data_IF_837301722816
#
_entry.id   IF_837301722816
#
_cell.length_a   1.000
_cell.length_b   1.000
_cell.length_c   1.000
_cell.angle_alpha   90.00
_cell.angle_beta   90.00
_cell.angle_gamma   90.00
#
_symmetry.space_group_name_H-M   'P 1'
#
loop_
_entity.id
_entity.type
_entity.pdbx_description
1 polymer ?
#
# COMPACT_ATOMS: atom_id res chain seq x y z
N UNK A 1 36.21 0.27 -1.04
CA UNK A 1 36.65 0.60 -1.99
C UNK A 1 36.61 2.55 -2.39
N UNK A 2 35.97 2.95 -2.47
CA UNK A 2 35.64 4.57 -2.60
C UNK A 2 36.65 5.52 -2.39
N UNK A 3 36.73 4.79 -0.44
CA UNK A 3 37.11 5.43 0.52
C UNK A 3 38.87 5.28 0.37
N UNK A 4 39.22 3.92 0.10
CA UNK A 4 40.77 3.56 -0.50
C UNK A 4 41.16 4.83 -1.32
N UNK A 5 40.22 4.52 -2.74
CA UNK A 5 41.00 5.65 -3.83
C UNK A 5 40.77 6.57 -3.11
N UNK A 6 40.02 7.16 -2.77
CA UNK A 6 40.37 8.71 -2.36
C UNK A 6 41.82 9.13 -1.45
N UNK A 7 41.76 7.75 -0.33
CA UNK A 7 43.07 7.94 0.88
C UNK A 7 44.15 8.12 -0.20
N UNK A 8 44.17 7.14 -1.15
CA UNK A 8 45.39 6.88 -1.76
C UNK A 8 45.39 8.49 -3.50
N UNK A 9 44.62 8.75 -3.44
CA UNK A 9 45.10 10.21 -4.47
C UNK A 9 45.53 11.11 -3.87
N UNK A 10 46.06 10.79 -2.09
CA UNK A 10 46.53 11.77 -1.47
C UNK A 10 48.29 11.51 -2.07
N UNK A 11 48.75 10.63 -2.43
CA UNK A 11 50.15 10.28 -2.40
C UNK A 11 50.31 9.55 -3.78
N UNK A 12 49.31 9.07 -4.34
CA UNK A 12 49.36 8.59 -5.63
C UNK A 12 49.86 9.58 -6.74
N UNK A 13 50.24 9.59 -8.07
CA UNK A 13 50.27 10.37 -9.10
C UNK A 13 48.84 10.54 -9.86
N UNK A 14 48.74 11.36 -10.50
CA UNK A 14 47.19 11.20 -11.34
C UNK A 14 47.28 10.40 -12.23
N UNK A 15 48.29 9.97 -12.83
CA UNK A 15 48.05 8.58 -13.62
C UNK A 15 47.50 7.37 -13.10
N UNK A 16 48.32 6.63 -12.30
CA UNK A 16 48.10 6.09 -11.07
C UNK A 16 46.83 6.09 -10.44
N UNK A 17 46.31 6.84 -10.06
CA UNK A 17 45.40 7.39 -9.62
C UNK A 17 44.08 6.66 -10.51
N UNK A 18 44.01 7.31 -12.05
CA UNK A 18 42.86 6.79 -12.61
C UNK A 18 43.35 4.73 -13.06
N UNK A 19 44.33 4.73 -13.30
CA UNK A 19 44.77 3.39 -12.99
C UNK A 19 44.05 2.91 -11.81
N UNK A 20 44.36 3.18 -11.01
CA UNK A 20 43.37 2.37 -9.82
C UNK A 20 42.07 2.45 -9.58
N UNK A 21 41.31 3.39 -10.42
CA UNK A 21 39.90 3.55 -10.61
C UNK A 21 39.49 2.80 -11.59
N UNK A 22 40.42 2.60 -12.84
CA UNK A 22 39.99 1.68 -13.80
C UNK A 22 39.97 0.29 -13.41
N UNK A 23 40.89 -0.36 -12.41
CA UNK A 23 41.05 -1.59 -12.18
C UNK A 23 40.12 -1.40 -11.02
N UNK A 24 39.43 -1.00 -10.25
CA UNK A 24 38.59 -0.71 -9.19
C UNK A 24 37.36 -1.18 -9.69
N UNK A 25 37.05 -0.25 -10.72
CA UNK A 25 35.66 -0.48 -12.00
C UNK A 25 35.43 -1.56 -12.41
N UNK A 26 36.66 -2.03 -12.92
CA UNK A 26 35.96 -3.55 -13.51
C UNK A 26 36.01 -4.46 -12.61
N UNK A 27 36.74 -4.66 -11.29
CA UNK A 27 36.40 -5.64 -10.70
C UNK A 27 35.12 -5.48 -9.74
N UNK A 28 34.45 -4.00 -9.86
CA UNK A 28 33.01 -4.04 -9.39
C UNK A 28 31.92 -4.99 -10.33
N UNK A 29 31.98 -3.88 -11.94
CA UNK A 29 31.02 -4.34 -12.99
C UNK A 29 30.91 -6.28 -12.83
N UNK A 30 32.14 -6.65 -12.15
CA UNK A 30 32.06 -8.39 -12.80
C UNK A 30 31.13 -9.06 -11.23
N UNK A 31 31.49 -8.07 -10.14
CA UNK A 31 31.05 -8.49 -8.68
C UNK A 31 29.28 -8.68 -8.91
N UNK A 32 29.01 -9.55 -7.33
CA UNK A 32 27.81 -9.85 -7.25
C UNK A 32 26.88 -9.14 -6.73
N UNK A 33 27.35 -7.76 -5.83
CA UNK A 33 26.92 -6.78 -5.07
C UNK A 33 26.33 -5.87 -6.66
N UNK A 34 27.07 -5.49 -7.73
CA UNK A 34 26.57 -4.77 -8.80
C UNK A 34 25.48 -5.53 -9.64
N UNK A 35 25.43 -6.87 -9.70
CA UNK A 35 24.29 -7.54 -10.62
C UNK A 35 22.85 -7.65 -9.99
N UNK A 36 23.23 -7.47 -8.38
CA UNK A 36 22.05 -7.50 -7.94
C UNK A 36 21.50 -6.18 -7.74
N UNK A 37 22.10 -4.76 -7.60
CA UNK A 37 21.92 -3.62 -8.05
C UNK A 37 21.50 -2.92 -9.09
N UNK A 38 21.85 -3.54 -9.97
CA UNK A 38 21.28 -3.38 -11.31
C UNK A 38 19.87 -4.63 -12.22
N UNK A 39 19.65 -5.84 -11.18
CA UNK A 39 18.62 -6.42 -10.95
C UNK A 39 17.85 -5.42 -10.54
N UNK A 40 17.53 -4.83 -8.99
CA UNK A 40 16.98 -4.06 -7.80
C UNK A 40 16.66 -2.49 -9.12
N UNK A 41 17.41 -1.93 -9.68
CA UNK A 41 17.24 -1.12 -10.25
C UNK A 41 16.06 -1.56 -11.80
N UNK A 42 16.42 -2.24 -12.15
CA UNK A 42 15.70 -2.84 -13.47
C UNK A 42 14.28 -3.35 -12.45
N UNK A 43 14.06 -3.88 -11.85
CA UNK A 43 12.46 -3.91 -11.17
C UNK A 43 11.92 -2.73 -10.68
N UNK A 44 12.73 -1.80 -9.92
CA UNK A 44 11.99 -0.68 -9.99
C UNK A 44 11.79 0.76 -10.68
N UNK A 45 12.75 0.52 -11.58
CA UNK A 45 12.51 1.97 -12.63
C UNK A 45 11.36 1.10 -13.81
N UNK A 46 11.70 -0.28 -14.39
CA UNK A 46 11.16 -0.54 -15.78
C UNK A 46 9.87 -1.15 -14.95
N UNK A 47 10.01 -2.89 -14.71
CA UNK A 47 9.08 -3.46 -14.11
C UNK A 47 7.92 -2.82 -13.40
N UNK A 48 8.49 -2.15 -12.30
CA UNK A 48 7.17 -1.00 -11.48
C UNK A 48 6.26 -0.21 -12.37
N UNK A 49 7.05 0.30 -13.34
CA UNK A 49 5.86 1.43 -14.12
C UNK A 49 5.03 -0.03 -15.01
N UNK A 50 5.60 -0.43 -15.63
CA UNK A 50 4.63 -1.55 -16.74
C UNK A 50 4.23 -2.99 -15.83
N UNK A 51 3.20 -2.55 -15.41
CA UNK A 51 2.83 -4.23 -14.85
C UNK A 51 2.69 -5.97 -15.87
N UNK A 52 3.58 -6.16 -16.16
CA UNK A 52 3.55 -7.16 -17.01
C UNK A 52 2.31 -7.97 -17.26
N UNK A 53 1.30 -8.17 -17.60
CA UNK A 53 0.05 -8.78 -17.61
C UNK A 53 -1.08 -8.06 -16.99
N UNK A 54 -0.68 -7.14 -16.64
CA UNK A 54 -1.80 -5.66 -16.21
C UNK A 54 -3.14 -5.80 -17.25
N UNK A 55 -4.25 -5.52 -16.61
CA UNK A 55 -5.35 -5.36 -17.73
C UNK A 55 -4.87 -3.85 -17.90
N UNK A 56 -6.19 -3.76 -18.92
CA UNK A 56 -6.37 -2.34 -19.40
C UNK A 56 -7.18 -1.34 -18.13
N UNK A 57 -6.36 -0.34 -18.25
CA UNK A 57 -6.64 0.92 -17.03
C UNK A 57 -7.62 1.54 -17.12
N UNK A 58 -8.57 1.26 -18.51
CA UNK A 58 -9.87 2.38 -18.50
C UNK A 58 -10.83 1.26 -18.32
N UNK A 59 -10.71 -0.06 -17.74
CA UNK A 59 -11.54 -1.07 -16.71
C UNK A 59 -11.64 -0.61 -15.31
N UNK A 60 -10.55 0.11 -14.77
CA UNK A 60 -10.66 0.69 -13.53
C UNK A 60 -11.88 1.75 -13.42
N UNK A 61 -12.62 0.78 -12.02
CA UNK A 61 -13.68 1.40 -11.74
C UNK A 61 -12.81 3.02 -10.92
N UNK A 62 -13.76 4.15 -10.52
CA UNK A 62 -13.97 5.25 -9.45
C UNK A 62 -14.09 5.00 -8.44
N UNK A 63 -13.02 5.64 -7.28
CA UNK A 63 -13.25 4.83 -5.64
C UNK A 63 -13.14 6.16 -5.60
N UNK A 64 -15.09 6.33 -4.80
CA UNK A 64 -14.97 7.68 -4.03
C UNK A 64 -15.32 7.44 -2.96
N UNK A 65 -15.18 6.85 -2.20
CA UNK A 65 -15.59 6.39 -0.80
C UNK A 65 -14.93 4.73 -0.57
N UNK A 66 -13.70 4.98 0.35
CA UNK A 66 -13.36 3.87 1.14
C UNK A 66 -13.56 3.08 2.49
N UNK A 67 -13.43 2.12 2.46
CA UNK A 67 -13.44 1.26 4.16
C UNK A 67 -11.80 1.13 4.36
N UNK A 68 -11.86 0.93 5.66
CA UNK A 68 -10.92 -0.14 6.74
C UNK A 68 -11.21 -0.97 7.59
N UNK A 69 -11.23 -1.72 7.85
CA UNK A 69 -11.90 -2.83 8.63
C UNK A 69 -10.48 -3.19 9.36
N UNK A 70 -10.94 -2.63 10.49
CA UNK A 70 -9.56 -2.54 11.53
C UNK A 70 -9.28 -1.13 12.37
N UNK A 71 -8.80 -0.82 13.29
CA UNK A 71 -8.26 0.63 13.98
C UNK A 71 -7.45 0.18 15.20
N UNK A 72 -6.12 -0.98 14.38
CA UNK A 72 -5.44 -0.79 15.03
C UNK A 72 -3.64 -0.07 14.22
N UNK A 73 -2.27 -0.05 14.43
CA UNK A 73 -1.26 0.57 13.78
C UNK A 73 -1.82 0.70 12.22
N UNK A 74 -1.84 -0.64 11.36
CA UNK A 74 -1.96 -0.76 9.83
C UNK A 74 -3.30 -0.21 9.55
N UNK A 75 -3.82 -0.04 10.36
CA UNK A 75 -5.63 0.01 9.76
C UNK A 75 -5.21 1.39 9.76
N UNK A 76 -5.58 2.63 10.63
CA UNK A 76 -4.73 4.01 10.69
C UNK A 76 -4.11 4.33 10.18
N UNK A 77 -2.89 3.70 9.71
CA UNK A 77 -1.55 4.05 8.52
C UNK A 77 -2.48 3.90 7.38
N UNK A 78 -3.30 2.76 6.75
CA UNK A 78 -3.82 2.95 5.66
C UNK A 78 -4.65 3.50 5.63
N UNK A 79 -5.74 3.87 6.51
CA UNK A 79 -6.80 5.59 6.43
C UNK A 79 -6.43 6.70 5.90
N UNK A 80 -4.36 6.92 6.84
CA UNK A 80 -4.16 8.15 7.34
C UNK A 80 -3.76 8.34 5.42
N UNK A 81 -3.07 7.15 4.80
CA UNK A 81 -2.89 7.53 3.17
C UNK A 81 -3.56 7.44 2.35
N UNK A 82 -4.81 6.33 2.44
CA UNK A 82 -6.37 6.97 1.83
C UNK A 82 -6.39 8.01 1.38
N UNK A 83 -7.23 8.75 2.62
CA UNK A 83 -7.23 10.42 2.81
C UNK A 83 -6.69 11.20 2.57
N UNK A 84 -5.27 11.26 2.29
CA UNK A 84 -4.38 12.52 2.34
C UNK A 84 -4.05 12.19 0.67
N UNK A 85 -4.01 10.67 -0.37
CA UNK A 85 -3.79 10.82 -1.37
C UNK A 85 -4.69 10.84 -2.10
N UNK A 86 -5.83 9.60 -1.96
CA UNK A 86 -7.34 9.64 -2.56
C UNK A 86 -8.06 10.96 -2.82
N UNK A 87 -8.19 11.65 -1.36
CA UNK A 87 -8.83 12.65 -0.64
C UNK A 87 -10.48 12.18 -1.00
N UNK A 88 -10.88 10.94 -0.58
CA UNK A 88 -12.23 10.69 -0.88
C UNK A 88 -12.18 10.56 0.81
N UNK A 89 -13.75 10.10 1.16
CA UNK A 89 -14.30 9.93 2.31
C UNK A 89 -13.92 8.64 2.71
N UNK A 90 -12.99 7.97 4.05
CA UNK A 90 -12.91 7.13 4.39
C UNK A 90 -13.81 6.75 5.92
N UNK A 91 -14.31 5.25 6.17
CA UNK A 91 -14.72 5.18 7.26
C UNK A 91 -13.96 3.47 7.87
N UNK A 92 -13.90 3.73 8.79
CA UNK A 92 -13.25 2.63 9.65
C UNK A 92 -13.73 2.01 10.78
N UNK A 93 -13.45 0.55 10.92
CA UNK A 93 -14.74 -0.08 11.95
C UNK A 93 -13.45 -1.53 12.51
N UNK A 94 -13.90 -1.60 14.08
CA UNK A 94 -13.58 -2.38 14.69
C UNK A 94 -14.41 -2.96 15.49
N UNK A 95 -14.26 -4.17 16.57
CA UNK A 95 -14.81 -4.47 17.35
C UNK A 95 -15.56 -3.68 18.28
N UNK A 96 -14.88 -2.85 18.72
CA UNK A 96 -15.58 -2.21 20.22
C UNK A 96 -15.61 -0.40 19.81
N UNK A 97 -16.27 0.48 20.37
CA UNK A 97 -15.88 1.73 19.63
C UNK A 97 -14.99 2.58 20.31
N UNK A 98 -14.04 1.98 21.51
CA UNK A 98 -12.89 2.82 21.93
C UNK A 98 -12.05 2.36 20.78
N UNK A 99 -11.91 1.32 20.54
CA UNK A 99 -10.65 0.98 19.69
C UNK A 99 -11.04 1.68 18.45
N UNK A 100 -12.03 1.82 17.89
CA UNK A 100 -12.68 3.12 16.79
C UNK A 100 -11.73 3.98 16.44
N UNK A 101 -12.51 4.65 17.78
CA UNK A 101 -12.45 6.10 18.44
C UNK A 101 -10.38 6.65 18.22
N UNK A 102 -10.07 5.65 18.71
CA UNK A 102 -8.16 5.42 19.37
C UNK A 102 -7.86 5.16 17.75
N UNK A 103 -8.22 4.50 16.90
CA UNK A 103 -7.60 4.42 15.70
C UNK A 103 -8.30 5.88 14.67
N UNK A 104 -9.03 6.32 14.87
CA UNK A 104 -9.43 7.89 14.22
C UNK A 104 -8.93 9.03 15.21
N UNK A 105 -9.07 9.23 16.00
CA UNK A 105 -7.81 9.91 17.16
C UNK A 105 -6.61 9.92 16.29
N UNK A 106 -5.81 9.00 16.11
CA UNK A 106 -4.64 8.60 15.75
C UNK A 106 -4.51 9.09 14.40
N UNK A 107 -5.43 9.16 13.30
CA UNK A 107 -5.48 9.75 12.05
C UNK A 107 -5.51 11.00 12.28
N UNK A 108 -6.34 11.98 13.01
CA UNK A 108 -6.40 13.11 13.18
C UNK A 108 -5.32 13.69 13.81
N UNK A 109 -4.72 12.91 14.41
CA UNK A 109 -3.34 14.05 15.07
C UNK A 109 -2.08 13.58 13.87
N UNK A 110 -2.46 12.69 13.63
CA UNK A 110 -0.90 12.72 12.32
C UNK A 110 -1.34 13.46 11.03
N UNK A 111 -2.47 14.10 10.96
CA UNK A 111 -2.45 15.12 10.20
C UNK A 111 -2.61 16.62 10.54
N UNK A 112 -2.66 16.62 11.94
CA UNK A 112 -2.73 17.77 13.16
C UNK A 112 -0.57 18.35 13.47
N UNK A 113 -0.33 16.92 13.00
CA UNK A 113 1.60 17.16 13.16
C UNK A 113 1.90 17.72 11.68
N UNK A 114 1.49 17.40 10.81
CA UNK A 114 1.83 17.99 9.60
C UNK A 114 1.26 18.92 9.41
N UNK A 115 0.70 19.85 9.92
CA UNK A 115 0.40 21.15 9.81
C UNK A 115 1.63 21.67 11.10
N UNK A 116 2.19 21.15 12.14
CA UNK A 116 2.77 21.82 13.33
C UNK A 116 4.06 22.15 12.45
N UNK A 117 4.18 20.89 11.52
CA UNK A 117 5.64 20.68 10.47
C UNK A 117 5.54 21.41 9.48
N UNK A 118 4.67 22.86 9.38
CA UNK A 118 4.44 23.28 7.92
C UNK A 118 3.93 22.39 6.80
N UNK A 119 3.81 21.15 6.91
CA UNK A 119 3.43 20.32 5.57
C UNK A 119 2.38 20.21 5.12
N UNK A 120 1.55 21.03 6.00
CA UNK A 120 -0.59 20.61 5.33
C UNK A 120 -0.55 22.53 6.35
N UNK A 121 -1.56 23.11 5.09
CA UNK A 121 -2.16 24.19 5.25
C UNK A 121 -3.25 23.99 6.33
N UNK A 122 -3.92 24.91 7.35
CA UNK A 122 -4.69 24.25 8.26
C UNK A 122 -5.69 23.68 7.78
N UNK A 123 -6.57 24.59 6.51
CA UNK A 123 -7.80 24.15 6.21
C UNK A 123 -7.58 23.68 5.22
N UNK A 124 -6.73 22.70 4.97
CA UNK A 124 -6.31 21.66 3.85
C UNK A 124 -6.63 20.48 5.18
N UNK A 125 -6.08 20.68 6.62
CA UNK A 125 -6.01 19.68 7.29
C UNK A 125 -7.38 19.24 7.92
N UNK A 126 -7.81 20.86 7.89
CA UNK A 126 -9.06 20.20 8.08
C UNK A 126 -10.69 19.90 7.49
N UNK A 127 -10.48 19.93 6.01
CA UNK A 127 -10.58 18.97 5.11
C UNK A 127 -10.28 17.23 5.16
N UNK A 128 -9.21 17.05 5.40
CA UNK A 128 -8.87 15.71 5.10
C UNK A 128 -9.59 14.74 6.55
N UNK A 129 -8.85 16.01 7.58
CA UNK A 129 -9.84 15.31 8.77
C UNK A 129 -11.64 15.37 9.14
N UNK A 130 -11.96 15.98 8.26
CA UNK A 130 -13.41 15.80 8.51
C UNK A 130 -13.90 14.69 6.92
N UNK A 131 -12.94 14.11 6.28
CA UNK A 131 -13.13 12.93 5.81
C UNK A 131 -13.34 11.64 6.22
N UNK A 132 -12.48 11.15 7.38
CA UNK A 132 -12.22 10.29 8.44
C UNK A 132 -13.53 10.43 9.15
N UNK A 133 -14.47 8.92 9.26
CA UNK A 133 -14.78 8.68 10.07
C UNK A 133 -14.66 7.46 10.61
N UNK A 134 -15.58 7.00 11.55
CA UNK A 134 -15.46 5.31 12.07
C UNK A 134 -16.69 4.86 12.85
N UNK A 135 -16.77 3.65 12.95
CA UNK A 135 -18.09 3.42 13.39
C UNK A 135 -18.03 1.78 14.10
N UNK A 136 -18.81 1.16 15.14
CA UNK A 136 -18.90 -0.35 15.53
C UNK A 136 -20.13 -1.11 14.16
N UNK A 137 -20.91 -0.21 13.64
CA UNK A 137 -21.76 -0.75 12.67
C UNK A 137 -20.86 -1.15 10.87
N UNK A 138 -21.21 -2.11 10.93
CA UNK A 138 -20.43 -2.45 9.32
C UNK A 138 -21.34 -1.93 8.46
N UNK A 139 -22.66 -1.67 8.66
CA UNK A 139 -23.74 -0.90 7.59
C UNK A 139 -23.29 0.06 6.98
N UNK A 140 -22.38 0.73 7.57
CA UNK A 140 -21.35 1.95 6.98
C UNK A 140 -20.84 1.61 5.70
N UNK A 141 -20.59 0.28 5.23
CA UNK A 141 -19.42 0.22 4.66
C UNK A 141 -20.57 0.03 2.96
N UNK A 142 -21.73 -0.07 3.08
CA UNK A 142 -22.88 0.08 2.24
C UNK A 142 -22.47 0.76 0.96
N UNK A 143 -21.95 1.84 0.81
CA UNK A 143 -21.60 2.68 0.39
C UNK A 143 -19.78 2.90 -0.27
N UNK A 144 -19.23 2.09 0.23
CA UNK A 144 -17.92 2.09 -0.36
C UNK A 144 -17.83 1.02 -1.34
N UNK A 145 -16.80 1.56 -2.08
CA UNK A 145 -16.55 1.24 -3.73
C UNK A 145 -15.00 0.34 -3.07
N UNK A 146 -14.11 0.42 -2.68
CA UNK A 146 -13.03 0.13 -2.14
C UNK A 146 -13.12 -0.08 -0.36
N UNK A 147 -12.99 -1.62 -0.12
CA UNK A 147 -12.85 -2.11 1.57
C UNK A 147 -11.51 -2.76 1.48
N UNK A 148 -10.59 -2.61 2.41
CA UNK A 148 -9.48 -2.93 2.58
C UNK A 148 -9.30 -3.55 4.04
N UNK A 149 -9.32 -5.03 4.62
CA UNK A 149 -8.93 -4.96 5.76
C UNK A 149 -7.48 -5.43 6.28
N UNK A 150 -7.25 -5.14 7.71
CA UNK A 150 -5.91 -5.25 8.34
C UNK A 150 -7.02 -5.88 9.99
N UNK A 151 -7.27 -6.62 9.82
CA UNK A 151 -7.47 -7.28 11.08
C UNK A 151 -6.61 -8.75 11.33
N UNK A 152 -6.97 -9.88 12.34
CA UNK A 152 -5.88 -10.55 12.82
C UNK A 152 -5.58 -11.53 11.99
N UNK A 153 -4.54 -11.95 11.39
CA UNK A 153 -3.67 -12.62 10.53
C UNK A 153 -4.24 -14.18 10.70
N UNK A 154 -5.70 -14.77 10.35
CA UNK A 154 -6.08 -15.76 10.85
C UNK A 154 -7.97 -15.90 9.67
N UNK A 155 -7.21 -17.50 9.10
CA UNK A 155 -7.82 -17.74 7.85
C UNK A 155 -9.58 -17.02 7.86
N UNK A 156 -9.94 -17.86 9.12
CA UNK A 156 -11.30 -18.17 9.16
C UNK A 156 -11.69 -16.68 10.10
N UNK A 157 -11.23 -16.21 10.66
CA UNK A 157 -11.88 -14.59 10.88
C UNK A 157 -12.20 -13.82 9.56
N UNK A 158 -10.93 -13.76 8.52
CA UNK A 158 -10.94 -13.39 7.07
C UNK A 158 -12.56 -13.61 6.62
N UNK A 159 -12.15 -14.76 6.34
CA UNK A 159 -13.33 -15.56 5.60
C UNK A 159 -14.82 -15.24 6.05
N UNK A 160 -15.51 -15.59 6.74
CA UNK A 160 -16.17 -14.67 7.96
C UNK A 160 -16.69 -13.52 7.36
N UNK A 161 -15.55 -12.54 7.64
CA UNK A 161 -15.45 -10.83 7.35
C UNK A 161 -16.02 -11.06 6.34
N UNK A 162 -15.57 -11.48 5.51
CA UNK A 162 -15.89 -11.20 3.72
C UNK A 162 -17.05 -11.55 3.67
N UNK A 163 -17.30 -12.48 3.94
CA UNK A 163 -18.99 -13.07 4.23
C UNK A 163 -19.82 -11.86 4.64
N UNK A 164 -19.49 -11.95 5.53
CA UNK A 164 -20.45 -10.53 6.42
C UNK A 164 -20.84 -9.59 5.56
N UNK A 165 -19.27 -8.63 5.31
CA UNK A 165 -19.45 -7.78 4.29
C UNK A 165 -20.08 -7.96 3.01
N UNK A 166 -19.91 -9.04 2.52
CA UNK A 166 -20.48 -9.06 0.96
C UNK A 166 -21.92 -8.65 0.91
N UNK A 167 -23.42 -9.17 2.15
CA UNK A 167 -24.31 -9.02 2.20
C UNK A 167 -24.40 -7.26 2.70
N UNK A 168 -23.72 -7.08 2.46
CA UNK A 168 -23.73 -4.97 3.16
C UNK A 168 -23.53 -4.18 1.67
N UNK A 169 -22.58 -4.41 1.18
CA UNK A 169 -21.89 -3.83 -0.02
C UNK A 169 -22.24 -4.21 -1.51
N UNK A 170 -22.02 -3.39 -2.37
CA UNK A 170 -22.68 -3.18 -3.82
C UNK A 170 -21.58 -5.05 -4.31
N UNK A 171 -22.25 -5.60 -5.63
CA UNK A 171 -21.45 -6.15 -5.93
C UNK A 171 -19.87 -5.44 -6.90
N UNK A 172 -19.84 -4.27 -7.12
CA UNK A 172 -19.01 -4.05 -7.80
C UNK A 172 -17.83 -3.20 -6.71
N UNK A 173 -18.36 -3.36 -5.62
CA UNK A 173 -17.30 -3.19 -4.47
C UNK A 173 -16.13 -3.89 -4.29
N UNK A 174 -14.69 -3.52 -4.11
CA UNK A 174 -13.56 -4.56 -4.13
C UNK A 174 -13.53 -4.61 -2.87
N UNK A 175 -13.36 -6.12 -2.30
CA UNK A 175 -12.88 -6.69 -0.95
C UNK A 175 -10.99 -6.76 -1.27
N UNK A 176 -10.58 -6.16 -0.86
CA UNK A 176 -8.89 -5.71 -0.31
C UNK A 176 -8.22 -6.25 0.93
N UNK A 177 -7.21 -7.35 1.02
CA UNK A 177 -6.82 -7.74 2.33
C UNK A 177 -5.56 -7.34 2.54
N UNK A 178 -4.68 -6.72 3.15
CA UNK A 178 -3.73 -6.70 3.71
C UNK A 178 -2.91 -7.54 4.81
N UNK A 179 -3.13 -9.09 3.94
CA UNK A 179 -2.44 -10.19 4.63
C UNK A 179 -1.07 -9.82 3.75
N UNK A 180 -0.44 -10.93 4.85
CA UNK A 180 1.14 -10.81 4.35
C UNK A 180 1.54 -12.89 3.56
N UNK A 181 0.61 -13.52 4.70
CA UNK A 181 1.20 -14.61 4.41
C UNK A 181 0.23 -15.72 4.00
N UNK A 182 -1.44 -15.32 4.32
CA UNK A 182 -2.79 -16.15 3.70
C UNK A 182 -2.95 -16.09 2.37
N UNK A 183 -4.02 -17.10 1.95
CA UNK A 183 -4.55 -17.08 0.77
C UNK A 183 -5.25 -16.71 0.54
N UNK A 184 -4.95 -15.59 -0.38
CA UNK A 184 -5.93 -14.99 -1.00
C UNK A 184 -7.06 -15.76 -1.24
N UNK A 185 -6.54 -16.79 -2.48
CA UNK A 185 -7.75 -17.14 -2.86
C UNK A 185 -8.57 -17.77 -2.11
N UNK A 186 -8.00 -18.63 -0.81
CA UNK A 186 -8.81 -19.04 0.36
C UNK A 186 -9.75 -18.33 1.26
N UNK A 187 -9.71 -16.94 1.04
CA UNK A 187 -10.13 -16.24 1.75
C UNK A 187 -11.64 -15.52 1.12
N UNK A 188 -11.44 -15.37 -0.38
CA UNK A 188 -12.87 -15.58 -1.34
C UNK A 188 -13.85 -16.70 -1.88
N UNK A 189 -13.01 -17.88 -1.21
CA UNK A 189 -13.53 -19.26 -1.77
C UNK A 189 -15.31 -19.36 -1.97
N UNK A 190 -15.58 -19.00 -0.32
CA UNK A 190 -17.20 -18.92 -0.02
C UNK A 190 -18.19 -18.03 -0.64
N UNK A 191 -17.15 -16.47 -1.28
CA UNK A 191 -17.93 -15.49 -1.54
C UNK A 191 -19.21 -16.12 -2.97
N UNK A 192 -20.25 -15.13 -2.91
CA UNK A 192 -20.66 -14.94 -4.64
C UNK A 192 -20.33 -14.67 -5.71
N UNK A 193 -19.51 -13.32 -4.93
CA UNK A 193 -18.73 -12.75 -5.71
C UNK A 193 -17.24 -13.10 -5.79
N UNK A 194 -16.82 -13.89 -5.83
CA UNK A 194 -14.85 -14.13 -5.27
C UNK A 194 -14.00 -12.77 -6.38
N UNK A 195 -14.86 -12.74 -7.49
CA UNK A 195 -14.10 -12.12 -8.37
C UNK A 195 -13.40 -10.57 -7.88
N UNK A 196 -14.09 -9.82 -7.25
CA UNK A 196 -13.86 -8.62 -6.39
C UNK A 196 -12.63 -8.83 -5.47
N UNK A 197 -12.63 -9.91 -5.14
CA UNK A 197 -11.44 -10.04 -4.03
C UNK A 197 -9.76 -10.09 -4.48
N UNK A 198 -9.28 -9.16 -3.93
CA UNK A 198 -7.75 -8.83 -4.24
C UNK A 198 -7.07 -8.63 -3.04
N UNK A 199 -5.59 -9.40 -2.72
CA UNK A 199 -4.31 -8.88 -2.08
C UNK A 199 -4.20 -7.45 -2.30
N UNK A 200 -3.76 -6.57 -1.51
CA UNK A 200 -3.75 -5.28 -1.24
C UNK A 200 -2.51 -5.07 -0.11
N UNK A 201 -1.36 -5.51 -0.17
CA UNK A 201 -0.42 -5.84 1.04
C UNK A 201 0.59 -4.78 1.00
N UNK A 202 0.84 -3.44 2.21
CA UNK A 202 1.70 -2.91 2.25
C UNK A 202 2.75 -3.09 3.21
N UNK A 203 3.93 -3.00 3.67
CA UNK A 203 4.70 -3.01 4.35
C UNK A 203 4.66 -1.87 5.29
N UNK A 204 5.25 -2.32 6.91
CA UNK A 204 4.99 -1.30 7.91
C UNK A 204 6.92 -0.68 8.01
N UNK A 205 6.58 0.40 8.44
CA UNK A 205 5.62 1.63 7.91
C UNK A 205 5.03 1.86 6.61
N UNK A 206 4.02 2.19 6.68
CA UNK A 206 3.46 2.38 5.81
C UNK A 206 3.59 3.51 4.62
N UNK A 207 4.18 4.77 5.52
CA UNK A 207 4.24 6.14 5.05
C UNK A 207 5.89 5.88 4.38
N UNK A 208 6.66 5.05 4.96
CA UNK A 208 7.82 4.95 4.13
C UNK A 208 8.53 3.83 3.36
N UNK A 209 8.00 2.63 3.49
CA UNK A 209 7.93 1.72 2.59
C UNK A 209 7.39 1.86 0.91
N UNK A 210 7.61 1.80 -0.01
CA UNK A 210 7.18 2.40 -1.09
C UNK A 210 6.84 1.01 -1.90
N UNK A 211 6.67 0.20 -1.37
CA UNK A 211 6.30 -1.17 -2.16
C UNK A 211 5.13 -1.60 -1.88
N UNK A 212 3.92 -1.40 -2.60
CA UNK A 212 2.51 -2.36 -2.54
C UNK A 212 2.67 -3.64 -3.33
N UNK A 213 2.02 -4.78 -2.92
CA UNK A 213 1.82 -5.71 -3.63
C UNK A 213 0.74 -5.78 -3.76
N UNK A 214 -0.03 -6.83 -4.98
CA UNK A 214 -1.26 -6.10 -5.62
C UNK A 214 -1.22 -7.85 -5.82
N UNK A 215 -1.62 -8.56 -5.10
CA UNK A 215 -2.21 -10.30 -5.75
C UNK A 215 -3.28 -10.54 -5.91
N UNK A 216 -3.57 -11.20 -7.29
CA UNK A 216 -4.87 -11.60 -7.97
C UNK A 216 -5.14 -12.77 -7.63
N UNK A 217 -6.04 -13.19 -7.55
CA UNK A 217 -6.67 -14.97 -7.25
C UNK A 217 -7.37 -15.45 -9.01
N UNK A 218 -7.61 -16.69 -9.44
CA UNK A 218 -7.47 -17.51 -10.39
C UNK A 218 -9.04 -16.65 -10.85
N UNK A 219 -9.68 -16.32 -9.76
CA UNK A 219 -11.18 -15.77 -10.12
C UNK A 219 -11.35 -14.13 -10.35
N UNK A 220 -9.97 -13.42 -9.53
CA UNK A 220 -10.06 -12.39 -9.67
C UNK A 220 -10.31 -11.44 -10.77
N UNK A 221 -11.15 -10.26 -11.22
CA UNK A 221 -11.21 -10.33 -12.52
C UNK A 221 -10.75 -9.00 -12.65
N UNK A 222 -10.79 -8.81 -14.17
CA UNK A 222 -9.82 -7.49 -15.35
C UNK A 222 -10.49 -6.18 -14.17
N UNK A 223 -11.41 -5.55 -13.94
CA UNK A 223 -11.70 -4.72 -13.44
C UNK A 223 -11.13 -4.32 -11.98
N UNK A 224 -11.41 -5.65 -10.93
CA UNK A 224 -11.00 -5.53 -9.90
C UNK A 224 -9.39 -4.87 -9.86
N UNK A 225 -8.39 -5.78 -10.26
CA UNK A 225 -7.24 -5.85 -11.16
C UNK A 225 -6.64 -4.51 -11.14
N UNK A 226 -7.44 -3.61 -12.33
CA UNK A 226 -7.21 -2.41 -13.12
C UNK A 226 -7.42 -1.62 -11.71
N UNK A 227 -8.35 -1.56 -10.97
CA UNK A 227 -9.26 -0.53 -10.49
C UNK A 227 -7.95 -0.41 -8.50
N UNK A 228 -7.68 -2.08 -8.63
CA UNK A 228 -6.29 -2.05 -6.73
C UNK A 228 -4.92 -1.64 -7.57
N UNK A 229 -4.37 -1.49 -8.84
CA UNK A 229 -3.40 -1.16 -9.85
C UNK A 229 -3.70 0.31 -9.53
N UNK A 230 -4.76 0.98 -10.11
CA UNK A 230 -4.91 2.42 -10.21
C UNK A 230 -4.72 3.17 -8.81
N UNK A 231 -5.86 2.59 -7.55
CA UNK A 231 -5.76 3.27 -6.37
C UNK A 231 -3.98 3.00 -5.79
N UNK A 232 -3.18 1.53 -5.79
CA UNK A 232 -2.13 1.62 -5.85
C UNK A 232 -0.86 2.56 -6.53
N UNK A 233 -1.08 3.01 -7.34
CA UNK A 233 -0.43 4.23 -8.16
C UNK A 233 -0.84 5.71 -7.43
N UNK A 234 -1.85 5.85 -7.11
CA UNK A 234 -2.23 6.73 -6.26
C UNK A 234 -2.08 7.25 -4.92
N UNK A 235 -2.01 5.86 -4.16
CA UNK A 235 -1.90 5.70 -2.73
C UNK A 235 0.06 6.13 -2.63
#
# INVERSE_FOLDING_TARGET
RALELILAAKTNSLGAGFDAEDETLASLVMSNPLRASLYAFNLIQKKRKKVEGAPKPALARKVTRAGVVGAGLMASQLALLIVRNLKVPVVMTDLDQARVDKGVAWVHGEIAKLVEKKRLQPEAAQRLTGLVSGSVDQNVFAQCDFIIEAVFEELSIKQKLFADLESIISPECILATNTSSLSVEKMGEHLIHPERVVGFHFFNPVAVMPLLEIARTSKTDDATTATAINVGKEL
#
